data_IF_460193536953
#
_entry.id   IF_460193536953
#
_cell.length_a   1.000
_cell.length_b   1.000
_cell.length_c   1.000
_cell.angle_alpha   90.00
_cell.angle_beta   90.00
_cell.angle_gamma   90.00
#
_symmetry.space_group_name_H-M   'P 1'
#
loop_
_entity.id
_entity.type
_entity.pdbx_description
1 polymer ?
#
# COMPACT_ATOMS: atom_id res chain seq x y z
N UNK A 1 -16.86 -59.76 18.66
CA UNK A 1 -18.40 -59.30 18.68
C UNK A 1 -17.59 -57.96 19.90
N UNK A 2 -16.38 -58.30 20.34
CA UNK A 2 -16.10 -57.30 21.56
C UNK A 2 -15.00 -56.20 20.35
N UNK A 3 -14.80 -56.75 19.35
CA UNK A 3 -13.55 -55.54 18.56
C UNK A 3 -14.08 -55.01 17.47
N UNK A 4 -15.40 -55.22 16.91
CA UNK A 4 -16.20 -54.63 15.98
C UNK A 4 -17.14 -53.70 16.69
N UNK A 5 -17.46 -53.79 17.90
CA UNK A 5 -18.55 -52.21 19.08
C UNK A 5 -16.73 -51.69 19.70
N UNK A 6 -15.98 -52.00 19.43
CA UNK A 6 -14.50 -51.09 19.89
C UNK A 6 -14.24 -49.65 19.07
N UNK A 7 -13.79 -50.36 17.69
CA UNK A 7 -13.99 -49.82 16.60
C UNK A 7 -14.95 -48.99 16.57
N UNK A 8 -16.32 -48.89 16.69
CA UNK A 8 -17.12 -48.52 16.27
C UNK A 8 -17.62 -47.32 17.59
N UNK A 9 -17.09 -47.38 18.72
CA UNK A 9 -17.51 -46.50 19.50
C UNK A 9 -15.63 -46.14 19.00
N UNK A 10 -14.73 -46.00 18.91
CA UNK A 10 -13.52 -45.23 18.46
C UNK A 10 -13.60 -44.50 17.48
N UNK A 11 -14.78 -45.03 16.13
CA UNK A 11 -15.04 -44.07 15.22
C UNK A 11 -16.06 -42.90 15.57
N UNK A 12 -17.14 -43.27 16.60
CA UNK A 12 -17.67 -42.11 16.70
C UNK A 12 -17.00 -41.28 17.51
N UNK A 13 -16.45 -41.63 18.66
CA UNK A 13 -15.49 -41.10 19.61
C UNK A 13 -14.69 -39.63 18.78
N UNK A 14 -14.07 -40.05 17.55
CA UNK A 14 -12.68 -39.53 16.51
C UNK A 14 -14.57 -38.14 15.47
N UNK A 15 -15.26 -38.67 15.14
CA UNK A 15 -16.15 -37.80 14.67
C UNK A 15 -16.76 -37.41 15.59
N UNK A 16 -16.66 -37.11 16.89
CA UNK A 16 -17.24 -35.81 17.64
C UNK A 16 -16.26 -35.04 18.41
N UNK A 17 -15.15 -35.69 18.32
CA UNK A 17 -14.18 -34.93 18.99
C UNK A 17 -13.29 -33.49 17.25
N UNK A 18 -13.77 -34.13 16.36
CA UNK A 18 -13.90 -33.75 14.54
C UNK A 18 -14.85 -32.55 14.71
N UNK A 19 -16.23 -33.23 14.98
CA UNK A 19 -17.42 -31.90 15.27
C UNK A 19 -17.35 -30.93 16.31
N UNK A 20 -16.53 -31.16 17.53
CA UNK A 20 -16.20 -30.28 18.16
C UNK A 20 -14.94 -29.17 17.97
N UNK A 21 -14.02 -29.77 17.05
CA UNK A 21 -12.82 -28.99 16.53
C UNK A 21 -13.72 -28.04 15.90
N UNK A 22 -14.35 -28.64 14.80
CA UNK A 22 -14.96 -27.60 13.76
C UNK A 22 -15.74 -26.79 14.22
N UNK A 23 -16.90 -26.97 15.38
CA UNK A 23 -17.74 -25.96 15.83
C UNK A 23 -16.70 -24.61 16.73
N UNK A 24 -15.72 -25.16 17.45
CA UNK A 24 -15.01 -24.13 17.87
C UNK A 24 -14.01 -23.49 16.85
N UNK A 25 -13.81 -23.84 16.17
CA UNK A 25 -13.09 -22.96 14.76
C UNK A 25 -14.12 -22.17 14.49
N UNK A 26 -15.24 -22.74 14.18
CA UNK A 26 -16.43 -22.22 13.37
C UNK A 26 -16.65 -20.69 14.15
N UNK A 27 -16.96 -21.03 15.52
CA UNK A 27 -17.01 -20.04 16.41
C UNK A 27 -15.94 -18.67 16.75
N UNK A 28 -15.15 -19.56 16.40
CA UNK A 28 -14.15 -18.58 16.67
C UNK A 28 -13.51 -17.47 15.68
N UNK A 29 -13.93 -18.31 14.42
CA UNK A 29 -14.18 -17.54 13.08
C UNK A 29 -14.89 -16.49 12.76
N UNK A 30 -16.03 -16.46 13.65
CA UNK A 30 -17.32 -16.13 13.65
C UNK A 30 -17.17 -14.60 14.52
N UNK A 31 -16.71 -15.06 15.84
CA UNK A 31 -16.31 -14.24 16.44
C UNK A 31 -15.14 -13.13 16.24
N UNK A 32 -13.92 -13.67 15.53
CA UNK A 32 -13.08 -12.77 15.07
C UNK A 32 -13.10 -11.96 13.78
N UNK A 33 -14.80 -12.45 13.09
CA UNK A 33 -15.09 -11.65 11.90
C UNK A 33 -15.64 -10.32 12.38
N UNK A 34 -16.71 -10.54 13.35
CA UNK A 34 -17.41 -9.63 13.73
C UNK A 34 -16.23 -8.97 14.90
N UNK A 35 -15.34 -9.19 15.15
CA UNK A 35 -14.53 -8.54 16.44
C UNK A 35 -13.52 -6.98 15.23
N UNK A 36 -13.13 -7.96 13.92
CA UNK A 36 -12.80 -7.39 12.66
C UNK A 36 -13.50 -6.64 11.75
N UNK A 37 -15.10 -6.51 12.18
CA UNK A 37 -16.21 -5.70 11.29
C UNK A 37 -15.89 -4.61 12.47
N UNK A 38 -15.88 -4.64 13.38
CA UNK A 38 -16.95 -3.77 14.55
C UNK A 38 -15.58 -2.83 15.06
N UNK A 39 -14.44 -3.53 14.58
CA UNK A 39 -13.07 -2.75 15.04
C UNK A 39 -12.48 -2.19 13.96
N UNK A 40 -12.73 -2.76 12.58
CA UNK A 40 -12.47 -1.70 11.57
C UNK A 40 -12.14 -0.42 11.17
N UNK A 41 -12.74 0.54 11.30
CA UNK A 41 -12.77 1.84 11.71
C UNK A 41 -11.20 2.15 12.02
N UNK A 42 -10.72 1.50 13.21
CA UNK A 42 -9.60 1.84 14.06
C UNK A 42 -8.31 1.02 13.39
N UNK A 43 -8.65 -0.19 13.55
CA UNK A 43 -7.82 -1.59 12.66
C UNK A 43 -6.64 -1.00 11.93
N UNK A 44 -7.22 0.14 10.82
CA UNK A 44 -6.02 0.57 9.88
C UNK A 44 -4.75 1.35 10.49
N UNK A 45 -5.15 2.13 11.43
CA UNK A 45 -4.16 2.77 12.38
C UNK A 45 -3.04 2.52 13.09
N UNK A 46 -3.75 1.15 13.76
CA UNK A 46 -2.98 0.18 14.28
C UNK A 46 -2.28 -1.43 13.65
N UNK A 47 -2.52 -1.55 12.88
CA UNK A 47 -1.99 -2.24 11.13
C UNK A 47 -0.57 -1.51 11.08
N UNK A 48 -1.02 -0.10 10.69
CA UNK A 48 -0.37 0.20 9.87
C UNK A 48 0.95 0.29 11.37
N UNK A 49 0.57 1.18 12.19
CA UNK A 49 2.08 1.63 13.57
C UNK A 49 2.43 0.13 13.41
N UNK A 50 1.98 -1.12 13.65
CA UNK A 50 2.56 -2.12 14.18
C UNK A 50 3.99 -2.82 12.88
N UNK A 51 3.04 -2.32 11.73
CA UNK A 51 4.08 -2.46 10.52
C UNK A 51 5.61 -1.61 10.44
N UNK A 52 5.11 0.04 10.92
CA UNK A 52 6.21 1.06 11.03
C UNK A 52 6.86 0.73 12.18
N UNK A 53 6.49 0.07 13.35
CA UNK A 53 6.71 -0.43 14.42
C UNK A 53 8.36 -1.37 13.94
N UNK A 54 7.76 -2.49 13.04
CA UNK A 54 8.81 -3.13 12.51
C UNK A 54 9.44 -2.79 12.11
N UNK A 55 9.28 -2.51 11.33
CA UNK A 55 10.50 -1.61 10.02
C UNK A 55 11.51 -0.55 11.17
N UNK A 56 10.75 -0.07 11.72
CA UNK A 56 12.05 0.94 12.76
C UNK A 56 12.84 0.48 14.16
N UNK A 57 12.26 -1.00 14.22
CA UNK A 57 13.10 -1.78 15.63
C UNK A 57 14.65 -1.70 15.37
N UNK A 58 14.60 -2.34 14.43
CA UNK A 58 16.14 -2.61 13.45
C UNK A 58 16.90 -1.00 13.71
N UNK A 59 16.56 0.06 13.67
CA UNK A 59 16.86 1.60 13.74
C UNK A 59 16.76 1.67 15.53
N UNK A 60 15.55 1.18 16.54
CA UNK A 60 15.73 1.59 17.52
C UNK A 60 16.78 0.48 18.36
N UNK A 61 17.21 -0.47 18.02
CA UNK A 61 18.43 -1.34 18.61
C UNK A 61 19.88 -0.96 17.98
N UNK A 62 19.88 -0.05 16.53
CA UNK A 62 20.91 0.71 16.51
C UNK A 62 21.52 2.09 17.38
N UNK A 63 20.42 2.56 18.30
CA UNK A 63 20.16 3.25 18.50
C UNK A 63 20.52 3.15 19.85
N UNK A 64 20.11 2.14 20.73
CA UNK A 64 20.27 1.45 21.58
C UNK A 64 21.89 1.11 21.92
N UNK A 65 22.48 0.59 20.80
CA UNK A 65 23.71 0.44 20.92
C UNK A 65 24.78 1.59 20.73
N UNK A 66 24.41 2.49 20.37
CA UNK A 66 24.49 3.90 20.64
C UNK A 66 24.58 4.46 22.25
N UNK A 67 24.07 3.68 23.09
CA UNK A 67 24.05 4.27 23.99
C UNK A 67 22.99 5.18 24.76
N UNK A 68 21.64 4.81 24.01
CA UNK A 68 20.54 5.54 24.46
C UNK A 68 19.12 4.51 24.76
N UNK A 69 18.49 4.96 25.76
CA UNK A 69 17.73 3.76 26.74
C UNK A 69 16.67 3.47 25.27
N UNK A 70 15.93 2.57 25.40
CA UNK A 70 14.68 2.13 24.79
C UNK A 70 13.82 3.33 24.41
N UNK A 71 13.28 4.13 25.76
CA UNK A 71 12.62 5.50 25.87
C UNK A 71 13.22 6.24 24.76
N UNK A 72 13.94 6.54 24.90
CA UNK A 72 14.69 7.36 24.05
C UNK A 72 15.18 7.32 22.68
N UNK A 73 15.60 5.98 22.48
CA UNK A 73 15.29 5.63 20.89
C UNK A 73 14.07 5.81 20.17
N UNK A 74 13.04 5.36 20.71
CA UNK A 74 11.90 5.95 20.61
C UNK A 74 11.36 7.01 20.63
N UNK A 75 11.42 7.53 21.24
CA UNK A 75 11.17 8.95 21.15
C UNK A 75 11.98 9.92 19.60
N UNK A 76 13.27 9.90 19.62
CA UNK A 76 13.93 10.38 18.80
C UNK A 76 13.37 9.52 17.03
N UNK A 77 13.33 8.26 17.24
CA UNK A 77 12.42 8.03 16.14
C UNK A 77 11.28 8.84 15.35
N UNK A 78 10.76 8.82 17.10
CA UNK A 78 8.92 9.61 16.07
C UNK A 78 9.31 10.83 15.71
N UNK A 79 9.79 11.48 16.45
CA UNK A 79 10.29 12.79 16.58
C UNK A 79 10.88 12.98 15.15
N UNK A 80 11.45 12.34 14.38
CA UNK A 80 12.62 12.50 13.10
C UNK A 80 11.45 11.88 12.21
N UNK A 81 10.78 10.97 12.51
CA UNK A 81 9.45 10.33 11.69
C UNK A 81 8.64 11.41 11.37
N UNK A 82 8.35 12.14 12.41
CA UNK A 82 7.09 13.14 12.13
C UNK A 82 7.92 14.19 11.20
N UNK A 83 9.07 14.44 11.75
CA UNK A 83 9.80 15.68 11.18
C UNK A 83 10.20 15.67 9.33
N UNK A 84 9.91 14.44 8.85
CA UNK A 84 10.38 13.64 7.44
C UNK A 84 8.56 13.99 7.34
N UNK A 85 7.46 13.22 7.70
CA UNK A 85 6.82 13.53 7.44
C UNK A 85 5.87 14.36 7.05
N UNK A 86 6.09 15.83 8.02
CA UNK A 86 5.65 16.85 7.51
C UNK A 86 6.30 17.64 6.81
N UNK A 87 7.49 17.72 6.24
CA UNK A 87 8.90 17.73 5.03
C UNK A 87 8.00 17.37 3.59
N UNK A 88 7.58 15.82 4.23
CA UNK A 88 7.04 15.41 3.00
C UNK A 88 5.55 15.90 2.75
N UNK A 89 4.94 16.24 3.40
CA UNK A 89 3.59 17.12 3.22
C UNK A 89 3.73 18.08 2.66
N UNK A 90 4.28 18.92 3.06
CA UNK A 90 4.57 20.24 3.19
C UNK A 90 5.46 20.77 1.82
N UNK A 91 6.04 19.86 1.15
CA UNK A 91 6.59 20.01 0.22
C UNK A 91 6.20 19.07 -1.13
N UNK A 92 5.62 17.87 -0.61
CA UNK A 92 5.40 17.40 -1.98
C UNK A 92 4.00 17.62 -2.31
N UNK A 93 3.14 17.92 -1.44
CA UNK A 93 1.68 18.20 -1.65
C UNK A 93 1.30 19.49 -2.64
N UNK A 94 2.31 20.54 -2.29
CA UNK A 94 1.94 21.86 -3.16
C UNK A 94 2.31 21.29 -4.52
N UNK A 95 3.50 21.05 -4.43
CA UNK A 95 4.05 20.64 -5.92
C UNK A 95 3.15 19.64 -6.63
N UNK A 96 2.66 18.84 -6.40
CA UNK A 96 1.82 17.59 -6.74
C UNK A 96 0.47 18.59 -7.21
N UNK A 97 0.41 19.41 -6.16
CA UNK A 97 -0.95 19.71 -6.56
C UNK A 97 -1.54 21.07 -7.63
N UNK A 98 -0.13 21.86 -7.74
CA UNK A 98 0.89 22.80 -9.17
C UNK A 98 0.66 22.08 -9.95
N UNK A 99 1.43 20.96 -10.22
CA UNK A 99 1.61 20.04 -10.99
C UNK A 99 0.54 19.34 -11.72
N UNK A 100 -0.67 18.75 -10.91
CA UNK A 100 -2.42 18.18 -11.26
C UNK A 100 -2.94 19.22 -11.99
N UNK A 101 -2.76 20.64 -11.26
CA UNK A 101 -3.90 21.84 -11.82
C UNK A 101 -3.23 22.12 -12.78
N UNK A 102 -1.75 22.24 -13.53
CA UNK A 102 -1.14 22.66 -14.57
C UNK A 102 -1.44 21.37 -15.94
N UNK A 103 -1.25 20.00 -15.42
CA UNK A 103 -1.51 19.41 -16.51
C UNK A 103 -2.83 19.28 -16.31
N UNK A 104 -4.09 19.56 -15.88
CA UNK A 104 -5.42 19.44 -16.23
C UNK A 104 -5.86 20.82 -17.17
N UNK A 105 -5.02 22.11 -16.74
CA UNK A 105 -5.01 23.01 -17.73
C UNK A 105 -4.45 22.97 -19.40
N UNK A 106 -3.49 22.12 -19.41
CA UNK A 106 -2.38 22.13 -20.21
C UNK A 106 -3.52 20.54 -21.30
N UNK A 107 -3.98 19.87 -20.29
CA UNK A 107 -4.70 18.53 -21.25
C UNK A 107 -5.42 19.19 -22.76
N UNK A 108 -6.29 20.15 -22.83
CA UNK A 108 -6.88 20.40 -23.80
C UNK A 108 -6.30 20.20 -24.81
N UNK A 109 -4.98 21.42 -24.77
CA UNK A 109 -3.82 21.61 -25.61
C UNK A 109 -3.49 20.48 -26.13
N UNK A 110 -2.72 19.58 -25.50
CA UNK A 110 -2.31 17.94 -25.78
C UNK A 110 -3.19 16.66 -26.71
N UNK A 111 -4.26 17.26 -26.17
CA UNK A 111 -5.37 16.38 -26.83
C UNK A 111 -5.69 17.44 -28.80
N UNK A 112 -5.60 18.51 -28.72
CA UNK A 112 -5.88 19.28 -29.60
C UNK A 112 -4.53 18.99 -30.54
N UNK A 113 -3.60 18.91 -30.07
CA UNK A 113 -2.15 18.51 -30.63
C UNK A 113 -2.10 16.98 -31.74
N UNK A 114 -2.68 16.11 -30.27
CA UNK A 114 -2.78 14.95 -30.76
C UNK A 114 -3.86 14.75 -31.77
N UNK A 115 -5.01 15.00 -31.97
CA UNK A 115 -5.82 15.37 -33.04
C UNK A 115 -5.36 15.63 -34.14
N UNK A 116 -4.30 17.10 -33.60
CA UNK A 116 -3.88 17.70 -35.15
C UNK A 116 -2.88 17.01 -35.70
N UNK A 117 -2.17 16.02 -35.14
CA UNK A 117 -0.92 15.16 -35.43
C UNK A 117 -1.51 13.99 -36.01
N UNK A 118 -2.71 13.08 -35.83
CA UNK A 118 -3.66 12.18 -36.28
C UNK A 118 -4.17 12.30 -37.82
N UNK A 119 -4.63 14.09 -37.85
CA UNK A 119 -5.11 14.07 -38.63
C UNK A 119 -4.36 14.84 -39.91
N UNK A 120 -3.35 14.78 -39.63
CA UNK A 120 -2.09 15.59 -40.40
C UNK A 120 -1.46 14.37 -41.48
N UNK A 121 -1.44 13.21 -40.25
CA UNK A 121 -1.26 11.57 -41.58
C UNK A 121 -2.65 11.44 -42.56
N UNK A 122 -1.94 11.31 -43.26
CA UNK A 122 -3.04 11.11 -44.60
C UNK A 122 -4.84 9.87 -43.98
N UNK A 123 -5.44 10.57 -44.22
CA UNK A 123 -6.94 9.87 -43.60
C UNK A 123 -7.32 9.12 -43.70
N UNK A 124 -7.22 8.49 -44.91
CA UNK A 124 -7.41 7.61 -46.29
C UNK A 124 -6.22 6.09 -45.08
N UNK A 125 -4.88 6.34 -44.75
CA UNK A 125 -3.72 5.11 -44.58
C UNK A 125 -4.18 4.79 -42.93
N UNK A 126 -5.23 5.71 -42.09
CA UNK A 126 -5.95 5.62 -41.09
C UNK A 126 -7.17 4.44 -40.74
N UNK A 127 -8.01 5.08 -41.81
CA UNK A 127 -9.44 4.22 -42.84
C UNK A 127 -9.11 2.93 -42.67
N UNK A 128 -8.26 2.93 -43.91
CA UNK A 128 -7.63 1.30 -44.59
C UNK A 128 -7.30 0.86 -43.77
N UNK A 129 -6.58 0.77 -42.89
CA UNK A 129 -5.27 -0.07 -42.38
C UNK A 129 -6.38 -0.31 -40.70
N UNK A 130 -6.67 0.88 -40.07
CA UNK A 130 -7.61 0.16 -38.92
C UNK A 130 -8.66 0.86 -38.53
N UNK A 131 -9.97 0.87 -40.08
CA UNK A 131 -10.77 0.93 -39.73
C UNK A 131 -11.33 2.66 -38.94
N UNK A 132 -10.67 3.39 -38.57
CA UNK A 132 -11.16 4.02 -37.46
C UNK A 132 -11.27 5.68 -38.62
N UNK A 133 -12.61 5.95 -38.24
CA UNK A 133 -13.17 7.69 -38.95
C UNK A 133 -12.68 8.74 -37.88
N UNK A 134 -12.12 9.49 -38.84
CA UNK A 134 -11.18 10.51 -38.64
C UNK A 134 -12.80 11.28 -37.27
N UNK A 135 -13.76 11.26 -37.57
CA UNK A 135 -14.86 11.97 -36.98
C UNK A 135 -15.35 11.27 -35.82
N UNK A 136 -15.38 9.89 -36.17
CA UNK A 136 -15.57 9.07 -34.51
C UNK A 136 -14.17 9.31 -34.17
N UNK A 137 -13.37 9.38 -34.35
CA UNK A 137 -11.75 9.42 -33.27
C UNK A 137 -12.13 11.22 -32.50
N UNK A 138 -12.65 11.89 -33.00
CA UNK A 138 -12.17 13.46 -32.70
C UNK A 138 -13.44 13.70 -31.81
N UNK A 139 -14.90 13.10 -31.47
CA UNK A 139 -15.76 12.51 -31.25
C UNK A 139 -15.54 11.56 -29.49
N UNK A 140 -14.74 10.71 -30.01
CA UNK A 140 -14.33 10.14 -28.64
C UNK A 140 -13.32 10.88 -27.83
N UNK A 141 -12.40 11.39 -28.80
CA UNK A 141 -11.16 12.69 -27.78
C UNK A 141 -12.32 13.24 -26.73
N UNK A 142 -13.27 13.90 -27.67
CA UNK A 142 -14.20 14.99 -27.12
C UNK A 142 -14.66 14.48 -25.81
N UNK A 143 -15.18 13.27 -26.12
CA UNK A 143 -15.93 12.67 -24.99
C UNK A 143 -15.25 12.14 -23.97
N UNK A 144 -13.58 11.75 -23.93
CA UNK A 144 -13.08 11.73 -23.34
C UNK A 144 -11.99 13.04 -22.15
N UNK A 145 -12.38 14.15 -23.12
CA UNK A 145 -12.20 15.41 -22.30
C UNK A 145 -13.22 15.38 -21.62
N UNK A 146 -14.23 15.67 -22.33
CA UNK A 146 -15.65 15.99 -21.15
C UNK A 146 -15.81 14.66 -19.62
N UNK A 147 -15.85 13.87 -20.16
CA UNK A 147 -15.82 12.91 -19.06
C UNK A 147 -14.58 12.62 -18.29
N UNK A 148 -13.31 12.96 -18.55
CA UNK A 148 -12.20 12.57 -17.90
C UNK A 148 -11.91 13.54 -16.88
N UNK A 149 -12.08 15.20 -17.29
CA UNK A 149 -11.67 16.29 -16.28
C UNK A 149 -13.34 16.30 -15.56
N UNK A 150 -14.89 15.83 -16.10
CA UNK A 150 -15.95 15.61 -15.03
C UNK A 150 -15.53 15.03 -13.79
N UNK A 151 -15.06 13.27 -14.43
CA UNK A 151 -14.62 12.18 -13.38
C UNK A 151 -13.74 12.89 -12.20
N UNK A 152 -12.52 13.41 -12.78
CA UNK A 152 -11.34 14.39 -12.16
C UNK A 152 -11.83 15.73 -11.06
N UNK A 153 -12.43 16.22 -11.25
CA UNK A 153 -13.28 17.17 -10.73
C UNK A 153 -14.11 16.52 -9.78
N UNK A 154 -14.93 15.57 -9.59
CA UNK A 154 -16.40 14.98 -9.15
C UNK A 154 -15.53 14.53 -7.82
N UNK A 155 -14.46 13.46 -8.21
CA UNK A 155 -13.35 12.55 -7.16
C UNK A 155 -12.70 13.71 -6.38
N UNK A 156 -12.24 14.80 -6.79
CA UNK A 156 -11.15 15.66 -6.35
C UNK A 156 -12.84 16.36 -4.91
N UNK A 157 -13.47 17.26 -5.78
CA UNK A 157 -14.53 17.62 -4.93
C UNK A 157 -15.31 16.70 -3.96
N UNK A 158 -15.30 15.26 -4.37
CA UNK A 158 -16.08 14.29 -3.44
C UNK A 158 -15.36 14.11 -1.96
N UNK A 159 -13.75 14.07 -2.59
CA UNK A 159 -12.91 13.97 -1.24
C UNK A 159 -12.97 15.07 -0.30
N UNK A 160 -12.49 15.94 -1.10
CA UNK A 160 -13.08 17.80 0.03
C UNK A 160 -14.17 17.93 0.48
N UNK A 161 -14.93 17.81 0.08
CA UNK A 161 -16.35 17.53 0.76
C UNK A 161 -16.81 16.94 1.24
N UNK A 162 -16.35 15.74 1.46
CA UNK A 162 -16.80 14.51 2.69
C UNK A 162 -15.99 14.91 3.70
N UNK A 163 -16.42 15.41 4.30
CA UNK A 163 -15.71 16.05 6.10
C UNK A 163 -15.44 14.55 6.41
N UNK A 164 -16.24 13.35 6.55
CA UNK A 164 -15.73 12.12 6.63
C UNK A 164 -14.45 11.50 6.54
N UNK A 165 -13.70 12.08 5.47
CA UNK A 165 -12.59 11.63 4.50
C UNK A 165 -11.95 12.11 5.31
N UNK A 166 -11.80 13.81 5.50
CA UNK A 166 -10.62 14.39 5.93
C UNK A 166 -10.29 13.81 7.40
N UNK A 167 -11.54 13.72 8.00
CA UNK A 167 -11.40 13.06 9.30
C UNK A 167 -10.82 11.94 9.42
N UNK A 168 -11.33 11.20 8.30
CA UNK A 168 -10.35 9.81 8.51
C UNK A 168 -8.87 9.56 8.39
N UNK A 169 -8.49 10.85 7.50
CA UNK A 169 -6.88 10.60 6.97
C UNK A 169 -6.17 11.17 8.13
N UNK A 170 -6.73 12.35 8.37
CA UNK A 170 -6.11 13.12 9.67
C UNK A 170 -5.90 12.31 11.20
N UNK A 171 -7.40 11.44 11.29
CA UNK A 171 -6.98 10.21 12.50
C UNK A 171 -6.15 9.32 11.99
N UNK A 172 -5.84 8.72 10.74
CA UNK A 172 -5.00 8.22 10.44
C UNK A 172 -3.49 8.94 10.84
N UNK A 173 -3.32 10.08 10.59
CA UNK A 173 -2.03 11.02 10.05
C UNK A 173 -1.48 11.01 11.76
N UNK A 174 -2.39 10.83 12.91
CA UNK A 174 -2.08 11.12 14.50
C UNK A 174 -2.44 9.83 15.08
N UNK A 175 -3.24 9.06 15.07
CA UNK A 175 -2.90 8.03 15.46
C UNK A 175 -2.40 6.97 15.21
N UNK A 176 -1.96 6.89 13.65
CA UNK A 176 -0.67 6.16 13.54
C UNK A 176 0.64 6.15 13.76
N UNK A 177 0.77 7.50 14.18
CA UNK A 177 2.42 7.86 14.65
C UNK A 177 2.17 7.38 15.94
N UNK A 178 1.34 8.17 17.26
CA UNK A 178 0.82 7.44 18.38
C UNK A 178 0.84 5.92 18.71
N UNK A 179 0.43 5.25 17.78
CA UNK A 179 0.19 3.65 17.93
C UNK A 179 1.70 3.38 17.84
N UNK A 180 2.01 3.49 16.47
CA UNK A 180 3.88 2.86 15.96
C UNK A 180 4.74 3.35 17.52
N UNK A 181 4.27 4.24 18.00
CA UNK A 181 5.25 5.00 19.47
C UNK A 181 4.99 4.13 20.30
N UNK A 182 3.87 3.56 20.71
CA UNK A 182 4.24 1.95 21.60
C UNK A 182 4.60 1.16 21.09
N UNK A 183 3.97 0.84 20.03
CA UNK A 183 3.99 -0.70 19.48
C UNK A 183 5.84 -0.69 19.26
N UNK A 184 6.44 0.18 19.55
CA UNK A 184 7.71 0.16 18.94
C UNK A 184 8.47 0.08 20.56
N UNK A 185 7.96 1.17 21.48
CA UNK A 185 8.28 0.79 22.71
C UNK A 185 8.35 -0.39 23.17
N UNK A 186 7.24 -0.89 22.87
CA UNK A 186 7.07 -2.04 23.60
C UNK A 186 7.29 -3.60 22.87
N UNK A 187 7.50 -3.17 21.49
CA UNK A 187 8.06 -4.32 20.46
C UNK A 187 9.00 -5.90 21.15
N UNK A 188 9.98 -5.65 21.83
CA UNK A 188 10.85 -6.48 22.16
C UNK A 188 9.67 -7.44 23.43
N UNK A 189 9.07 -6.34 24.31
CA UNK A 189 8.17 -7.19 25.25
C UNK A 189 7.17 -8.01 24.44
N UNK A 190 6.90 -7.63 23.65
CA UNK A 190 5.53 -8.36 22.38
C UNK A 190 6.38 -9.41 21.83
N UNK A 191 7.11 -8.98 21.28
CA UNK A 191 7.92 -10.64 20.38
C UNK A 191 8.46 -11.53 21.85
N UNK A 192 9.04 -11.00 23.07
CA UNK A 192 8.93 -12.19 24.48
C UNK A 192 7.85 -12.66 24.42
N UNK A 193 6.62 -12.21 24.86
CA UNK A 193 5.80 -12.78 25.31
C UNK A 193 5.07 -14.13 23.92
N UNK A 194 5.05 -13.29 22.85
CA UNK A 194 4.69 -14.56 21.72
C UNK A 194 5.86 -15.55 21.94
N UNK A 195 6.85 -15.42 22.08
CA UNK A 195 7.92 -16.58 22.01
C UNK A 195 8.03 -16.99 23.06
N UNK A 196 7.34 -17.11 24.38
CA UNK A 196 6.70 -17.34 25.41
C UNK A 196 5.62 -18.19 24.89
N UNK A 197 5.14 -18.20 24.36
CA UNK A 197 3.85 -19.25 24.11
C UNK A 197 4.07 -20.66 22.97
N UNK A 198 4.89 -20.20 22.61
CA UNK A 198 5.65 -21.83 21.78
C UNK A 198 6.27 -22.68 23.03
N UNK A 199 5.63 -23.82 22.29
CA UNK A 199 6.25 -25.47 23.19
C UNK A 199 7.52 -25.32 22.64
N UNK A 200 8.31 -25.60 24.00
CA UNK A 200 9.93 -25.80 23.94
C UNK A 200 10.32 -27.04 22.89
N UNK A 201 9.83 -27.72 22.22
CA UNK A 201 9.79 -28.75 21.37
C UNK A 201 10.33 -28.09 20.07
N UNK A 202 9.63 -26.94 20.22
CA UNK A 202 9.44 -26.36 18.54
C UNK A 202 10.34 -24.76 18.62
N UNK A 203 11.12 -24.60 19.74
CA UNK A 203 11.14 -23.08 19.61
C UNK A 203 12.26 -22.94 18.36
N UNK A 204 13.14 -23.62 18.76
CA UNK A 204 14.41 -23.81 17.26
C UNK A 204 13.47 -23.32 16.23
N UNK A 205 12.88 -24.44 15.89
CA UNK A 205 12.24 -24.23 14.90
C UNK A 205 11.36 -23.09 14.39
N UNK A 206 10.42 -22.37 15.29
CA UNK A 206 9.54 -20.99 15.00
C UNK A 206 10.80 -19.95 14.92
N UNK A 207 11.98 -20.16 15.74
CA UNK A 207 12.81 -19.19 16.09
C UNK A 207 13.80 -19.09 14.43
N UNK A 208 13.92 -20.17 13.55
CA UNK A 208 14.32 -20.41 12.67
C UNK A 208 13.77 -19.85 11.46
N UNK A 209 11.96 -20.08 11.48
CA UNK A 209 11.47 -19.22 10.59
C UNK A 209 11.42 -18.09 10.33
N UNK A 210 11.43 -17.69 11.76
CA UNK A 210 11.11 -16.09 11.78
C UNK A 210 12.17 -15.18 11.43
N UNK A 211 13.80 -15.66 11.56
CA UNK A 211 14.87 -14.98 10.74
C UNK A 211 15.03 -15.21 9.50
N UNK A 212 14.19 -16.47 8.95
CA UNK A 212 14.22 -16.43 7.55
C UNK A 212 12.89 -15.99 6.84
N UNK A 213 11.88 -15.63 7.78
CA UNK A 213 10.82 -14.33 7.27
C UNK A 213 11.34 -13.08 7.39
N UNK A 214 11.66 -12.63 8.53
CA UNK A 214 12.40 -11.29 8.51
C UNK A 214 13.77 -11.29 7.60
N UNK A 215 14.31 -12.36 7.22
CA UNK A 215 15.40 -12.07 6.06
C UNK A 215 14.86 -11.96 4.48
N UNK A 216 13.43 -12.45 4.04
CA UNK A 216 12.86 -12.51 3.27
C UNK A 216 12.25 -10.98 3.16
N UNK A 217 11.39 -11.07 4.30
CA UNK A 217 10.49 -9.54 4.29
C UNK A 217 11.74 -8.15 4.11
N UNK A 218 12.63 -8.01 4.80
CA UNK A 218 13.42 -7.19 4.72
C UNK A 218 14.25 -7.38 3.46
N UNK A 219 15.09 -8.26 2.48
CA UNK A 219 15.16 -8.30 1.40
C UNK A 219 13.98 -7.75 0.20
N UNK A 220 13.15 -8.18 0.65
CA UNK A 220 11.71 -7.25 -0.25
C UNK A 220 11.90 -5.94 -0.16
N UNK A 221 11.30 -5.77 0.87
CA UNK A 221 11.26 -4.66 0.95
C UNK A 221 12.35 -3.38 0.68
N UNK A 222 13.73 -3.51 0.83
CA UNK A 222 14.99 -3.44 0.73
C UNK A 222 15.07 -3.08 -1.21
N UNK A 223 14.75 -3.44 -1.76
CA UNK A 223 15.11 -4.35 -2.45
C UNK A 223 13.48 -3.28 -3.85
N UNK A 224 12.18 -3.47 -3.45
CA UNK A 224 10.72 -2.86 -3.55
C UNK A 224 11.34 -1.13 -3.39
N UNK A 225 11.71 -1.14 -2.51
CA UNK A 225 12.09 0.48 -2.30
C UNK A 225 13.18 0.97 -3.02
N UNK A 226 14.08 0.18 -3.16
CA UNK A 226 15.15 0.35 -4.24
C UNK A 226 14.86 1.17 -5.28
N UNK A 227 14.06 -0.10 -5.87
CA UNK A 227 13.37 0.08 -7.11
C UNK A 227 12.19 1.13 -7.49
N UNK A 228 11.99 1.39 -6.61
CA UNK A 228 10.40 2.23 -6.40
C UNK A 228 11.51 3.91 -6.56
N UNK A 229 12.41 4.11 -5.96
CA UNK A 229 13.08 4.99 -5.66
C UNK A 229 14.10 5.18 -7.04
N UNK A 230 14.54 4.16 -7.77
CA UNK A 230 15.49 4.56 -9.02
C UNK A 230 14.42 4.40 -10.01
N UNK A 231 13.08 3.71 -10.21
CA UNK A 231 12.82 4.10 -11.67
C UNK A 231 11.76 5.73 -11.29
N UNK A 232 11.39 5.95 -9.95
CA UNK A 232 10.93 7.28 -9.91
C UNK A 232 12.03 8.25 -10.60
N UNK A 233 13.35 8.00 -9.49
CA UNK A 233 14.54 9.25 -10.12
C UNK A 233 14.67 8.83 -11.49
N UNK A 234 14.75 8.12 -11.79
CA UNK A 234 14.65 7.96 -13.57
C UNK A 234 14.02 8.38 -14.55
N UNK A 235 12.61 8.03 -14.23
CA UNK A 235 11.46 8.71 -14.91
C UNK A 235 11.49 10.34 -14.33
N UNK A 236 11.26 10.77 -13.79
CA UNK A 236 11.55 12.28 -12.58
C UNK A 236 12.35 12.91 -13.42
N UNK A 237 14.04 12.81 -13.46
CA UNK A 237 14.95 12.89 -14.38
C UNK A 237 14.77 13.11 -15.48
N UNK A 238 14.59 11.93 -16.27
CA UNK A 238 14.69 12.03 -17.74
C UNK A 238 13.39 12.63 -18.46
N UNK A 239 11.88 12.76 -17.90
CA UNK A 239 11.55 13.25 -18.69
C UNK A 239 11.46 14.65 -18.46
N UNK A 240 11.69 15.34 -17.06
CA UNK A 240 12.25 16.32 -17.12
C UNK A 240 13.36 17.26 -17.87
N UNK A 241 14.36 16.44 -18.34
CA UNK A 241 15.47 16.12 -18.98
C UNK A 241 14.78 16.73 -20.33
N UNK A 242 14.09 15.62 -20.73
CA UNK A 242 13.14 15.82 -22.31
C UNK A 242 12.38 16.66 -22.44
N UNK A 243 12.44 18.02 -21.40
CA UNK A 243 11.48 19.11 -21.65
C UNK A 243 10.03 18.84 -20.86
N UNK A 244 9.47 17.63 -20.92
CA UNK A 244 8.41 17.22 -20.24
C UNK A 244 8.00 18.39 -18.57
N UNK A 245 7.04 18.89 -18.92
CA UNK A 245 6.37 20.01 -17.45
C UNK A 245 6.11 19.23 -16.36
N UNK A 246 5.67 17.51 -16.67
CA UNK A 246 5.12 16.80 -15.38
C UNK A 246 6.25 15.84 -15.00
N UNK A 247 7.42 16.04 -15.50
CA UNK A 247 8.18 14.80 -14.70
C UNK A 247 8.05 14.28 -13.86
N UNK A 248 8.28 14.89 -12.50
CA UNK A 248 8.52 14.94 -11.27
C UNK A 248 7.11 14.18 -10.66
N UNK A 249 5.58 14.39 -11.34
CA UNK A 249 4.46 14.60 -10.90
C UNK A 249 4.58 12.39 -11.57
N UNK A 250 5.13 12.29 -12.93
CA UNK A 250 5.04 11.13 -13.64
C UNK A 250 5.83 10.09 -13.07
N UNK A 251 7.03 10.89 -12.55
CA UNK A 251 8.20 9.72 -12.10
C UNK A 251 7.37 9.48 -10.62
N UNK A 252 6.89 10.36 -9.64
CA UNK A 252 6.66 9.92 -8.54
C UNK A 252 5.56 9.01 -8.50
N UNK A 253 4.11 9.08 -9.34
CA UNK A 253 3.46 8.11 -9.93
C UNK A 253 4.34 7.12 -10.20
N UNK A 254 4.88 6.98 -11.13
CA UNK A 254 5.49 5.59 -12.06
C UNK A 254 6.03 4.57 -10.65
N UNK A 255 7.17 5.38 -9.83
CA UNK A 255 7.74 4.56 -8.36
C UNK A 255 7.00 3.92 -7.72
N UNK A 256 5.40 5.27 -6.98
CA UNK A 256 4.54 4.50 -6.69
C UNK A 256 3.79 3.15 -6.89
N UNK A 257 3.82 3.48 -7.92
CA UNK A 257 2.74 2.25 -8.63
C UNK A 257 3.63 0.95 -8.74
N UNK A 258 5.29 1.33 -9.07
CA UNK A 258 6.19 0.17 -8.68
C UNK A 258 5.91 -0.39 -8.10
N UNK A 259 5.78 -0.05 -6.79
CA UNK A 259 6.04 -0.68 -5.35
C UNK A 259 4.33 -1.91 -5.33
N UNK A 260 3.35 -1.92 -6.33
CA UNK A 260 2.46 -3.01 -6.58
C UNK A 260 3.29 -3.60 -7.41
N UNK A 261 3.64 -5.14 -6.45
CA UNK A 261 4.22 -6.19 -8.20
C UNK A 261 3.00 -6.17 -9.00
N UNK A 262 3.21 -6.38 -10.43
CA UNK A 262 2.48 -6.89 -11.63
C UNK A 262 1.27 -6.33 -11.80
N UNK A 263 0.97 -5.16 -11.17
CA UNK A 263 0.34 -3.93 -11.73
C UNK A 263 0.62 -2.69 -12.60
N UNK A 264 2.18 -2.90 -13.32
CA UNK A 264 3.07 -2.97 -14.51
C UNK A 264 2.40 -4.08 -15.30
N UNK A 265 2.67 -4.71 -15.24
CA UNK A 265 2.70 -6.15 -15.82
C UNK A 265 1.03 -5.99 -17.17
N UNK A 266 -0.09 -5.85 -15.92
CA UNK A 266 -1.18 -5.77 -16.04
C UNK A 266 -1.89 -4.42 -17.07
N UNK A 267 -1.12 -3.51 -16.71
CA UNK A 267 -1.03 -2.40 -17.78
C UNK A 267 -0.52 -2.30 -19.00
N UNK A 268 0.71 -3.05 -19.12
CA UNK A 268 1.36 -3.34 -20.14
C UNK A 268 0.99 -4.07 -20.82
N UNK A 269 -0.49 -5.15 -20.74
CA UNK A 269 -0.51 -5.92 -21.87
C UNK A 269 -1.97 -5.46 -22.19
N UNK A 270 -2.81 -4.19 -22.29
CA UNK A 270 -3.95 -3.36 -22.01
C UNK A 270 -3.88 -2.38 -22.95
#
# INVERSE_FOLDING_TARGET
MDAEAEAAAAEAAASASFRRQIRFWLVSAIILAVFLYVFSGILLPFVAGMVLAYFLDPVADRLERLGLSRLMATVVILIAFIVVLVLAVVILVPVLASQMADFASKLPDYLTRLQGLITSFDPKWLEEKFGVDANGLREGLNSLLTSGFGLLTTVFTSIWSSGVALVSVVSLFVVTPVVAFYMLLDWDRMVAIVDSWVPRDYVKTVRTIARDINTATAGFVRGQGTLCLVLGAMYATGLTLTGLNFGILIGLFAGLISFIPYVGSLTGLV
#
